data_IF_123624206447
#
_entry.id   IF_123624206447
#
_cell.length_a   1.000
_cell.length_b   1.000
_cell.length_c   1.000
_cell.angle_alpha   90.00
_cell.angle_beta   90.00
_cell.angle_gamma   90.00
#
_symmetry.space_group_name_H-M   'P 1'
#
loop_
_entity.id
_entity.type
_entity.pdbx_description
1 polymer ?
#
# COMPACT_ATOMS: atom_id res chain seq x y z
N UNK A 1 13.48 33.32 -7.77
CA UNK A 1 12.26 33.22 -7.79
C UNK A 1 11.51 33.57 -8.35
N UNK A 2 11.21 32.69 -9.28
CA UNK A 2 10.43 32.46 -10.99
C UNK A 2 9.14 33.01 -11.09
N UNK A 3 8.70 34.25 -12.24
CA UNK A 3 7.96 34.71 -12.83
C UNK A 3 6.46 33.96 -13.26
N UNK A 4 7.01 32.49 -13.33
CA UNK A 4 6.46 31.66 -14.22
C UNK A 4 6.00 30.28 -13.73
N UNK A 5 5.49 30.63 -12.59
CA UNK A 5 5.46 29.61 -11.60
C UNK A 5 3.78 29.65 -11.73
N UNK A 6 3.25 30.44 -11.97
CA UNK A 6 1.64 30.58 -11.77
C UNK A 6 1.16 30.64 -12.93
N UNK A 7 1.37 30.13 -14.06
CA UNK A 7 1.03 29.53 -15.54
C UNK A 7 0.69 28.33 -15.33
N UNK A 8 1.65 27.96 -15.22
CA UNK A 8 1.96 26.62 -15.03
C UNK A 8 1.49 25.58 -13.74
N UNK A 9 0.46 25.83 -14.03
CA UNK A 9 -0.19 25.59 -12.28
C UNK A 9 -0.78 23.84 -11.67
N UNK A 10 0.01 23.18 -12.15
CA UNK A 10 0.40 22.26 -11.50
C UNK A 10 1.36 21.57 -10.49
N UNK A 11 0.90 22.01 -9.07
CA UNK A 11 2.29 21.71 -8.24
C UNK A 11 3.25 20.50 -8.58
N UNK A 12 3.95 20.67 -8.25
CA UNK A 12 5.26 19.37 -8.82
C UNK A 12 4.81 18.52 -7.38
N UNK A 13 3.61 17.52 -7.62
CA UNK A 13 3.28 16.61 -6.25
C UNK A 13 5.19 16.36 -5.56
N UNK A 14 5.18 16.49 -4.37
CA UNK A 14 6.70 15.95 -4.28
C UNK A 14 6.73 14.62 -4.50
N UNK A 15 7.83 14.02 -4.26
CA UNK A 15 7.49 12.42 -4.93
C UNK A 15 7.40 11.70 -3.20
N UNK A 16 6.65 10.74 -3.70
CA UNK A 16 6.43 9.92 -1.74
C UNK A 16 8.24 9.53 -1.76
N UNK A 17 7.85 9.91 -0.18
CA UNK A 17 9.22 9.20 0.62
C UNK A 17 9.15 7.66 0.93
N UNK A 18 9.68 7.26 0.07
CA UNK A 18 8.92 5.41 -0.20
C UNK A 18 9.55 4.83 1.71
N UNK A 19 10.70 5.21 1.95
CA UNK A 19 11.40 4.54 2.89
C UNK A 19 11.46 5.47 4.23
N UNK A 20 10.50 6.25 4.32
CA UNK A 20 9.29 6.38 5.30
C UNK A 20 8.47 5.63 5.47
N UNK A 21 7.93 4.92 4.84
CA UNK A 21 6.98 3.93 4.78
C UNK A 21 6.55 3.32 6.02
N UNK A 22 8.22 2.43 5.97
CA UNK A 22 8.64 1.94 7.09
C UNK A 22 8.74 2.09 8.68
N UNK A 23 8.71 3.53 8.81
CA UNK A 23 8.43 4.30 10.30
C UNK A 23 6.88 3.80 10.67
N UNK A 24 5.80 3.24 9.54
CA UNK A 24 4.47 2.81 10.40
C UNK A 24 4.79 1.62 11.62
N UNK A 25 6.09 0.69 11.29
CA UNK A 25 6.28 -0.27 12.13
C UNK A 25 6.26 0.30 13.53
N UNK A 26 7.07 1.14 13.59
CA UNK A 26 7.28 1.54 14.77
C UNK A 26 6.18 2.54 15.48
N UNK A 27 5.71 2.98 14.72
CA UNK A 27 3.87 3.61 14.97
C UNK A 27 3.20 2.50 15.64
N UNK A 28 2.85 1.18 14.82
CA UNK A 28 2.01 0.08 15.43
C UNK A 28 2.41 -0.52 16.72
N UNK A 29 3.91 -0.88 16.77
CA UNK A 29 4.29 -1.26 18.10
C UNK A 29 4.38 -0.29 19.42
N UNK A 30 4.16 1.57 19.54
CA UNK A 30 3.93 2.31 20.07
C UNK A 30 1.90 1.88 20.37
N UNK A 31 1.20 1.49 19.42
CA UNK A 31 -0.34 1.86 19.25
C UNK A 31 -0.78 0.58 20.46
N UNK A 32 0.16 -0.46 19.83
CA UNK A 32 -0.17 -2.08 20.33
C UNK A 32 0.41 -2.24 21.61
N UNK A 33 1.26 -1.37 22.32
CA UNK A 33 1.64 -0.67 23.75
C UNK A 33 0.65 -0.49 24.47
N UNK A 34 -0.57 0.65 23.69
CA UNK A 34 -1.43 0.85 24.59
C UNK A 34 -2.89 -0.55 24.96
N UNK A 35 -3.36 0.03 26.29
CA UNK A 35 -4.10 -1.45 26.79
C UNK A 35 -5.09 -2.01 25.66
N UNK A 36 -6.02 -1.09 24.50
CA UNK A 36 -7.32 -0.82 24.18
C UNK A 36 -6.97 -1.27 22.63
N UNK A 37 -5.87 -1.23 21.70
CA UNK A 37 -5.95 -1.42 20.50
C UNK A 37 -4.74 -2.73 20.13
N UNK A 38 -5.47 -3.59 18.83
CA UNK A 38 -4.92 -4.73 18.61
C UNK A 38 -4.75 -4.76 16.84
N UNK A 39 -3.72 -4.90 16.98
CA UNK A 39 -3.36 -5.12 15.30
C UNK A 39 -3.98 -6.54 14.65
N UNK A 40 -4.86 -6.38 13.62
CA UNK A 40 -6.03 -7.24 12.68
C UNK A 40 -4.62 -8.07 12.17
N UNK A 41 -3.28 -7.87 11.78
CA UNK A 41 -2.60 -8.96 10.68
C UNK A 41 -3.57 -8.66 9.43
N UNK A 42 -4.14 -7.63 8.85
CA UNK A 42 -5.29 -7.39 7.73
C UNK A 42 -4.36 -6.00 7.39
N UNK A 43 -4.11 -5.58 6.05
CA UNK A 43 -3.92 -4.50 5.28
C UNK A 43 -3.71 -4.64 4.05
N UNK A 44 -4.02 -3.18 3.08
CA UNK A 44 -4.57 -3.12 1.67
C UNK A 44 -3.54 -2.08 1.57
N UNK A 45 -3.27 -2.14 -0.20
CA UNK A 45 -3.01 -0.75 -0.89
C UNK A 45 -4.07 -0.79 -1.58
N UNK A 46 -4.88 0.67 -1.86
CA UNK A 46 -5.35 0.91 -2.94
C UNK A 46 -5.05 1.94 -3.59
N UNK A 47 -5.05 1.87 -5.00
CA UNK A 47 -4.70 2.70 -6.55
C UNK A 47 -5.96 2.75 -7.44
N UNK A 48 -6.17 4.21 -8.13
CA UNK A 48 -7.17 3.74 -8.96
C UNK A 48 -6.59 3.85 -10.43
N UNK A 49 -7.03 2.25 -10.81
CA UNK A 49 -6.85 1.79 -12.31
C UNK A 49 -7.18 2.81 -13.36
N UNK A 50 -6.10 2.80 -14.27
CA UNK A 50 -5.77 3.25 -15.38
C UNK A 50 -6.72 2.51 -16.27
N UNK A 51 -7.90 3.00 -17.11
CA UNK A 51 -7.94 2.49 -18.23
C UNK A 51 -7.69 2.22 -19.39
N UNK A 52 -6.57 1.43 -18.86
CA UNK A 52 -5.08 0.32 -19.60
C UNK A 52 -4.88 -0.83 -19.03
N UNK A 53 -5.09 -1.95 -20.60
CA UNK A 53 -4.76 -3.29 -20.58
C UNK A 53 -3.61 -3.58 -19.38
N UNK A 54 -2.40 -2.30 -19.37
CA UNK A 54 -1.50 -2.61 -18.37
C UNK A 54 -2.26 -2.91 -16.62
N UNK A 55 -3.19 -2.49 -16.43
CA UNK A 55 -3.40 -2.69 -14.93
C UNK A 55 -3.84 -4.14 -14.91
N UNK A 56 -4.53 -4.94 -15.90
CA UNK A 56 -4.86 -6.34 -15.92
C UNK A 56 -3.08 -7.19 -16.16
N UNK A 57 -2.09 -6.30 -16.77
CA UNK A 57 -1.10 -6.94 -17.28
C UNK A 57 0.17 -6.70 -15.24
N UNK A 58 -0.46 -5.62 -14.88
CA UNK A 58 -0.04 -5.47 -13.60
C UNK A 58 -0.44 -6.30 -12.43
N UNK A 59 -1.50 -7.08 -12.06
CA UNK A 59 -2.14 -8.20 -11.84
C UNK A 59 -0.87 -9.68 -11.55
N UNK A 60 -0.91 -9.93 -13.17
CA UNK A 60 0.27 -11.07 -13.34
C UNK A 60 2.04 -11.02 -12.87
N UNK A 61 2.12 -9.24 -12.64
CA UNK A 61 3.72 -9.25 -12.07
C UNK A 61 3.35 -8.70 -10.68
N UNK A 62 2.38 -8.73 -9.80
CA UNK A 62 2.09 -8.49 -8.69
C UNK A 62 1.61 -10.03 -7.89
N UNK A 63 1.06 -11.22 -8.40
CA UNK A 63 1.10 -12.16 -8.64
C UNK A 63 2.26 -12.86 -8.34
N UNK A 64 3.39 -13.21 -8.63
CA UNK A 64 4.96 -13.69 -8.60
C UNK A 64 5.24 -12.80 -7.38
N UNK A 65 4.89 -11.23 -6.89
CA UNK A 65 5.57 -10.92 -6.10
C UNK A 65 5.49 -11.16 -4.67
N UNK A 66 4.18 -11.77 -4.69
CA UNK A 66 3.20 -11.97 -3.67
C UNK A 66 3.45 -13.92 -3.24
N UNK A 67 3.80 -14.30 -4.41
CA UNK A 67 4.34 -15.76 -4.37
C UNK A 67 6.12 -15.97 -3.32
N UNK A 68 6.71 -15.15 -4.15
CA UNK A 68 8.04 -15.00 -3.36
C UNK A 68 8.13 -14.50 -2.16
N UNK A 69 7.25 -13.66 -1.62
CA UNK A 69 7.03 -13.39 0.02
C UNK A 69 6.62 -14.64 0.66
N UNK A 70 5.27 -14.60 -0.01
CA UNK A 70 4.15 -15.64 0.67
C UNK A 70 4.59 -17.34 0.81
N UNK A 71 5.70 -17.66 -0.12
CA UNK A 71 6.16 -19.39 0.02
C UNK A 71 7.05 -19.37 1.50
N UNK A 72 7.24 -18.49 2.79
CA UNK A 72 8.12 -18.33 3.60
C UNK A 72 7.03 -17.93 4.94
N UNK A 73 6.42 -17.56 4.67
CA UNK A 73 5.03 -17.18 5.63
C UNK A 73 3.56 -17.76 5.84
N UNK A 74 3.06 -18.07 4.66
CA UNK A 74 1.56 -18.60 4.70
C UNK A 74 0.71 -17.41 4.32
N UNK A 75 1.46 -15.73 4.16
CA UNK A 75 0.38 -15.02 3.61
C UNK A 75 -0.74 -15.14 2.73
N UNK A 76 -1.62 -14.77 3.05
CA UNK A 76 -2.78 -14.69 2.33
C UNK A 76 -3.08 -13.45 1.74
N UNK A 77 -3.84 -13.20 0.30
CA UNK A 77 -3.88 -12.47 -0.63
C UNK A 77 -5.23 -12.34 -1.14
N UNK A 78 -5.58 -11.66 -1.72
CA UNK A 78 -6.70 -11.09 -2.37
C UNK A 78 -6.72 -9.63 -3.32
N UNK A 79 -6.85 -9.93 -4.56
CA UNK A 79 -7.37 -8.19 -5.32
C UNK A 79 -8.68 -7.96 -5.59
N UNK A 80 -8.52 -7.07 -5.05
CA UNK A 80 -10.50 -6.54 -5.01
C UNK A 80 -10.76 -4.96 -5.62
N UNK A 81 -11.89 -5.00 -7.18
CA UNK A 81 -12.46 -3.67 -7.03
C UNK A 81 -13.57 -3.44 -5.98
N UNK A 82 -13.41 -2.54 -6.17
CA UNK A 82 -14.54 -1.54 -5.19
C UNK A 82 -15.51 -0.86 -5.82
N UNK A 83 -17.24 -0.66 -5.26
CA UNK A 83 -17.49 0.01 -5.83
C UNK A 83 -17.42 1.52 -6.04
N UNK A 84 -16.18 1.71 -5.97
CA UNK A 84 -15.61 3.86 -6.32
C UNK A 84 -14.67 3.42 -7.44
N UNK A 85 -14.89 2.18 -8.33
CA UNK A 85 -13.84 1.82 -9.15
C UNK A 85 -12.43 2.21 -9.25
N UNK A 86 -12.02 1.91 -7.91
CA UNK A 86 -10.19 1.83 -7.24
C UNK A 86 -10.35 0.08 -7.24
N UNK A 87 -9.09 -0.03 -7.46
CA UNK A 87 -8.29 -1.74 -7.54
C UNK A 87 -7.55 -1.83 -5.80
N UNK A 88 -8.01 -3.10 -5.26
CA UNK A 88 -7.06 -3.11 -3.77
C UNK A 88 -6.11 -4.63 -3.95
N UNK A 89 -5.17 -4.29 -3.69
CA UNK A 89 -4.58 -5.92 -2.99
C UNK A 89 -4.53 -5.49 -1.18
N UNK A 90 -5.61 -6.56 -0.82
CA UNK A 90 -5.96 -6.88 0.42
C UNK A 90 -4.32 -7.79 1.08
N UNK A 91 -3.98 -8.07 2.17
CA UNK A 91 -3.32 -8.86 2.92
C UNK A 91 -3.35 -9.35 4.25
N UNK A 92 -3.41 -10.66 4.27
CA UNK A 92 -3.84 -11.43 5.57
C UNK A 92 -2.52 -12.09 6.31
N UNK A 93 -2.12 -11.55 7.18
CA UNK A 93 -0.57 -11.94 7.48
C UNK A 93 -0.90 -11.77 9.14
N UNK A 94 -0.04 -12.64 10.20
CA UNK A 94 0.18 -12.28 11.58
C UNK A 94 1.13 -11.37 11.75
N UNK A 95 2.43 -11.43 10.98
CA UNK A 95 3.04 -10.61 10.87
C UNK A 95 3.52 -9.59 10.14
N UNK A 96 3.29 -8.53 10.94
CA UNK A 96 2.98 -6.85 10.26
C UNK A 96 4.43 -6.31 10.08
N UNK A 97 5.33 -6.68 10.06
CA UNK A 97 6.82 -6.43 9.05
C UNK A 97 6.67 -6.79 7.56
N UNK A 98 5.92 -7.99 7.49
CA UNK A 98 6.07 -8.65 6.40
C UNK A 98 4.83 -7.93 5.61
N UNK A 99 4.03 -7.89 6.81
CA UNK A 99 2.79 -7.15 5.71
C UNK A 99 3.59 -5.40 4.97
N UNK A 100 3.88 -4.84 6.05
CA UNK A 100 4.59 -3.64 5.27
C UNK A 100 5.54 -3.49 4.09
N UNK A 101 6.17 -4.23 4.43
CA UNK A 101 7.49 -4.85 3.41
C UNK A 101 6.83 -5.27 2.16
N UNK A 102 5.64 -6.05 2.22
CA UNK A 102 5.12 -6.71 0.74
C UNK A 102 4.29 -5.40 0.74
N UNK A 103 3.77 -4.33 0.98
CA UNK A 103 2.58 -3.03 0.42
C UNK A 103 3.66 -2.24 -0.45
N UNK A 104 4.51 -2.14 0.21
CA UNK A 104 6.15 -1.41 0.17
C UNK A 104 6.54 -1.88 -1.50
N UNK A 105 6.55 -2.91 -1.58
CA UNK A 105 7.06 -3.90 -2.51
C UNK A 105 6.47 -4.00 -3.89
N UNK A 106 4.60 -3.72 -3.56
CA UNK A 106 3.43 -3.36 -4.16
C UNK A 106 3.66 -2.21 -5.21
N UNK A 107 3.82 -1.26 -3.85
CA UNK A 107 4.16 0.26 -4.14
C UNK A 107 4.82 0.87 -5.20
N UNK A 108 6.65 -0.09 -5.02
CA UNK A 108 7.46 0.31 -5.56
C UNK A 108 7.36 -0.73 -7.52
N UNK A 109 7.09 -1.46 -7.23
CA UNK A 109 6.60 -2.24 -8.66
C UNK A 109 5.52 -1.18 -9.68
N UNK A 110 4.33 -0.80 -9.01
CA UNK A 110 3.65 -0.35 -9.32
C UNK A 110 4.31 1.47 -9.68
N UNK A 111 4.81 1.63 -8.97
CA UNK A 111 5.31 2.86 -9.18
C UNK A 111 6.49 3.27 -10.05
N UNK A 112 7.51 2.24 -10.39
CA UNK A 112 8.44 1.79 -11.34
C UNK A 112 7.80 1.63 -12.74
N UNK A 113 6.60 1.47 -12.60
CA UNK A 113 5.94 1.44 -14.32
C UNK A 113 5.16 2.61 -14.62
N UNK A 114 5.58 3.44 -13.58
CA UNK A 114 4.83 4.75 -14.10
C UNK A 114 3.83 5.21 -13.62
N UNK A 115 3.13 4.39 -12.86
CA UNK A 115 1.84 4.55 -12.64
C UNK A 115 1.52 5.18 -11.13
N UNK A 116 2.62 5.44 -10.32
CA UNK A 116 3.14 6.02 -8.88
C UNK A 116 2.26 7.15 -8.78
N UNK A 117 1.67 7.90 -10.05
CA UNK A 117 0.24 8.94 -8.79
C UNK A 117 -0.60 8.18 -8.67
N UNK A 118 -1.02 6.53 -9.21
CA UNK A 118 -2.37 6.51 -9.37
C UNK A 118 -2.40 5.38 -8.00
N UNK A 119 -1.10 5.19 -7.47
CA UNK A 119 -1.65 4.86 -5.55
C UNK A 119 -1.95 5.68 -4.99
N UNK A 120 -2.97 5.59 -3.85
CA UNK A 120 -3.89 5.93 -2.96
C UNK A 120 -3.16 6.41 -1.88
N UNK A 121 -3.56 4.67 -1.18
CA UNK A 121 -3.39 4.69 0.34
C UNK A 121 -2.34 2.98 0.30
N UNK A 122 -1.78 3.11 1.67
CA UNK A 122 -1.67 1.83 2.41
C UNK A 122 -3.03 2.04 3.17
N UNK A 123 -3.94 1.00 4.13
CA UNK A 123 -4.80 0.90 4.68
C UNK A 123 -4.28 -0.14 5.67
N UNK A 124 -4.27 0.01 7.27
CA UNK A 124 -4.14 -0.91 8.23
C UNK A 124 -5.07 -1.31 9.06
N UNK A 125 -5.86 -2.30 9.53
CA UNK A 125 -6.72 -2.66 10.22
C UNK A 125 -5.40 -3.17 11.48
N UNK A 126 -6.66 -1.80 12.48
CA UNK A 126 -6.59 -2.22 14.04
C UNK A 126 -8.06 -2.44 14.50
N UNK A 127 -8.18 -3.03 15.93
CA UNK A 127 -9.69 -2.97 16.07
C UNK A 127 -9.31 -2.94 17.90
N UNK A 128 -9.74 -2.13 18.06
CA UNK A 128 -10.69 -1.24 19.64
C UNK A 128 -10.94 -2.36 20.05
N UNK A 129 -10.30 -2.95 21.59
CA UNK A 129 -10.94 -3.80 22.13
C UNK A 129 -11.53 -2.87 23.87
N UNK A 130 -12.81 -2.62 23.80
CA UNK A 130 -13.15 -2.33 25.32
C UNK A 130 -13.23 -3.18 25.95
N UNK A 131 -11.93 -3.42 27.09
CA UNK A 131 -12.08 -4.20 28.41
C UNK A 131 -13.74 -3.86 29.40
#
# INVERSE_FOLDING_TARGET
MGFFTGLFGRTKIKNADREKFFSIIGAADEIQGSSDIKLMGKAGIVMNPAESQYFDRLNSEILPLMEISGRSTGMRHEIIDDEFGTRWVALDDPDFEDIVTTLHLIGEAVADHGFGDRLLASVFAFEFQRQ
#
